data_IF_691446225610
#
_entry.id   IF_691446225610
#
_cell.length_a   1.000
_cell.length_b   1.000
_cell.length_c   1.000
_cell.angle_alpha   90.00
_cell.angle_beta   90.00
_cell.angle_gamma   90.00
#
_symmetry.space_group_name_H-M   'P 1'
#
loop_
_entity.id
_entity.type
_entity.pdbx_description
1 polymer ?
#
# COMPACT_ATOMS: atom_id res chain seq x y z
N UNK A 1 -16.55 -2.96 6.81
CA UNK A 1 -15.00 -2.45 5.44
C UNK A 1 -15.75 -1.52 4.34
N UNK A 2 -15.35 -0.37 4.27
CA UNK A 2 -15.71 0.35 3.12
C UNK A 2 -14.32 0.16 2.51
N UNK A 3 -14.81 0.23 1.27
CA UNK A 3 -13.67 0.96 0.00
C UNK A 3 -12.23 1.75 0.85
N UNK A 4 -12.91 2.98 1.45
CA UNK A 4 -11.96 4.03 2.11
C UNK A 4 -11.27 3.36 3.03
N UNK A 5 -12.16 2.60 4.04
CA UNK A 5 -11.17 1.91 5.09
C UNK A 5 -10.13 0.98 4.48
N UNK A 6 -10.09 0.40 3.69
CA UNK A 6 -9.21 -0.74 3.23
C UNK A 6 -7.85 0.61 2.68
N UNK A 7 -7.87 1.60 1.88
CA UNK A 7 -7.14 2.19 1.29
C UNK A 7 -6.58 2.64 2.55
N UNK A 8 -7.10 3.53 3.20
CA UNK A 8 -6.49 3.91 4.60
C UNK A 8 -5.58 3.44 5.26
N UNK A 9 -5.92 2.09 5.65
CA UNK A 9 -5.43 0.75 5.97
C UNK A 9 -4.29 0.57 4.99
N UNK A 10 -4.30 0.12 4.12
CA UNK A 10 -2.95 0.07 3.21
C UNK A 10 -2.05 0.49 2.59
N UNK A 11 -2.37 1.98 2.67
CA UNK A 11 -1.51 3.38 2.25
C UNK A 11 -0.72 3.64 3.40
N UNK A 12 -0.85 3.59 4.65
CA UNK A 12 0.01 3.82 6.12
C UNK A 12 0.54 3.14 6.23
N UNK A 13 2.06 3.38 6.39
CA UNK A 13 3.38 2.60 6.74
C UNK A 13 3.87 2.81 8.12
N UNK A 14 3.29 3.74 9.05
CA UNK A 14 3.25 3.77 10.43
C UNK A 14 1.78 3.92 11.13
N UNK A 15 1.84 3.46 12.46
CA UNK A 15 0.44 3.40 13.38
C UNK A 15 0.33 5.00 13.84
N UNK A 16 -0.67 4.65 14.14
CA UNK A 16 -1.34 5.76 15.37
C UNK A 16 -0.59 6.75 16.16
N UNK A 17 0.59 5.99 16.88
CA UNK A 17 1.39 6.19 17.62
C UNK A 17 2.78 6.87 16.74
N UNK A 18 3.30 6.55 15.60
CA UNK A 18 3.99 6.68 14.72
C UNK A 18 4.58 5.40 14.64
N UNK A 19 4.53 4.58 15.23
CA UNK A 19 5.26 3.01 14.88
C UNK A 19 5.34 2.77 13.57
N UNK A 20 6.04 2.21 12.81
CA UNK A 20 6.67 1.74 11.74
C UNK A 20 5.58 0.25 11.63
N UNK A 21 4.84 0.13 10.76
CA UNK A 21 4.17 -1.48 10.53
C UNK A 21 4.38 -2.06 9.81
N UNK A 22 5.26 -3.07 10.66
CA UNK A 22 6.19 -4.22 9.85
C UNK A 22 5.41 -4.35 8.52
N UNK A 23 5.98 -4.70 7.56
CA UNK A 23 5.49 -5.64 6.07
C UNK A 23 5.15 -4.04 5.40
N UNK A 24 5.16 -3.07 5.94
CA UNK A 24 4.43 -1.47 4.89
C UNK A 24 6.04 -0.75 4.74
N UNK A 25 5.85 -0.07 3.52
CA UNK A 25 6.90 0.22 3.29
C UNK A 25 6.37 1.29 2.22
N UNK A 26 7.24 2.62 2.40
CA UNK A 26 6.97 3.81 1.30
C UNK A 26 7.02 3.44 -0.21
N UNK A 27 7.50 2.20 -0.42
CA UNK A 27 7.54 1.27 -2.17
C UNK A 27 6.16 1.16 -1.96
N UNK A 28 5.65 0.47 -1.34
CA UNK A 28 4.15 0.20 -1.09
C UNK A 28 3.09 1.57 -1.32
N UNK A 29 3.08 1.90 -0.56
CA UNK A 29 2.40 3.39 -0.41
C UNK A 29 2.68 4.53 -1.80
N UNK A 30 3.44 3.98 -2.67
CA UNK A 30 3.71 4.49 -3.75
C UNK A 30 3.34 4.20 -4.88
N UNK A 31 3.00 2.94 -4.81
CA UNK A 31 2.20 1.72 -5.82
C UNK A 31 0.87 2.18 -5.72
N UNK A 32 0.52 1.94 -4.90
CA UNK A 32 -1.05 2.60 -4.22
C UNK A 32 -1.56 3.78 -4.72
N UNK A 33 -0.95 4.92 -4.23
CA UNK A 33 -0.77 6.38 -4.35
C UNK A 33 -0.95 6.13 -5.97
N UNK A 34 -0.04 5.75 -6.47
CA UNK A 34 -0.08 5.83 -8.30
C UNK A 34 -1.46 5.45 -8.86
N UNK A 35 -1.28 4.12 -8.61
CA UNK A 35 -2.69 3.39 -9.09
C UNK A 35 -4.08 4.26 -8.65
N UNK A 36 -4.36 4.94 -7.60
CA UNK A 36 -5.16 5.67 -7.15
C UNK A 36 -5.39 7.25 -8.07
N UNK A 37 -4.25 7.71 -8.55
CA UNK A 37 -4.11 8.54 -9.51
C UNK A 37 -4.22 8.36 -10.97
N UNK A 38 -4.01 6.77 -11.24
CA UNK A 38 -4.04 6.42 -12.87
C UNK A 38 -2.67 6.61 -13.09
N UNK A 39 -1.64 7.33 -12.41
CA UNK A 39 -0.72 7.58 -12.89
C UNK A 39 0.31 6.02 -13.06
N UNK A 40 -0.34 4.81 -13.11
CA UNK A 40 0.22 4.34 -13.16
C UNK A 40 -0.45 2.42 -14.15
N UNK A 41 0.63 1.61 -14.76
CA UNK A 41 0.01 0.80 -15.51
C UNK A 41 -0.05 -0.52 -14.85
N UNK A 42 0.36 -0.28 -13.49
CA UNK A 42 0.06 -1.64 -12.63
C UNK A 42 -1.65 -1.81 -12.09
N UNK A 43 -1.83 -3.22 -12.23
CA UNK A 43 -3.42 -3.42 -11.66
C UNK A 43 -2.85 -3.17 -10.28
N UNK A 44 -4.10 -3.34 -9.78
CA UNK A 44 -4.65 -3.65 -8.07
C UNK A 44 -3.76 -5.25 -7.50
N UNK A 45 -3.96 -6.26 -8.42
CA UNK A 45 -3.37 -7.68 -8.58
C UNK A 45 -1.89 -7.63 -8.54
N UNK A 46 -1.53 -6.53 -10.11
CA UNK A 46 0.43 -6.31 -9.81
C UNK A 46 0.55 -5.93 -8.34
N UNK A 47 0.19 -5.10 -7.57
CA UNK A 47 0.28 -3.90 -6.33
C UNK A 47 0.43 -5.22 -5.44
N UNK A 48 -0.85 -6.18 -5.28
CA UNK A 48 -0.75 -6.96 -4.15
C UNK A 48 0.30 -8.11 -4.35
N UNK A 49 0.25 -8.71 -5.76
CA UNK A 49 1.42 -9.44 -5.94
C UNK A 49 3.06 -8.55 -5.32
N UNK A 50 3.14 -7.86 -5.62
CA UNK A 50 4.61 -7.20 -5.10
C UNK A 50 4.83 -7.17 -3.63
N UNK A 51 3.30 -7.03 -3.06
CA UNK A 51 3.46 -6.94 -1.42
C UNK A 51 3.76 -8.46 -0.84
N UNK A 52 2.99 -9.26 -1.88
CA UNK A 52 3.71 -11.10 -1.40
C UNK A 52 4.97 -11.29 -1.25
N UNK A 53 5.56 -10.84 -2.67
CA UNK A 53 7.21 -11.16 -2.84
C UNK A 53 7.80 -10.41 -2.33
N UNK A 54 7.89 -9.64 -1.99
CA UNK A 54 8.56 -8.22 -0.45
C UNK A 54 7.62 -7.45 0.06
N UNK A 55 7.29 -8.37 1.20
CA UNK A 55 6.98 -7.86 1.74
C UNK A 55 7.52 -6.66 3.25
N UNK A 56 8.41 -6.46 2.58
CA UNK A 56 9.47 -5.62 3.39
C UNK A 56 9.95 -4.32 2.32
N UNK A 57 8.98 -4.63 1.31
CA UNK A 57 9.70 -3.26 0.38
C UNK A 57 10.79 -3.78 -0.37
#
# INVERSE_FOLDING_TARGET
>A
WTIGDFLYYFSRNEDEDGVPIQGRTRTHSGMLSSFLRGDTKKTSVMIVQEWIKNPMG
#
